data_IF_232561381033
#
_entry.id   IF_232561381033
#
_cell.length_a   1.000
_cell.length_b   1.000
_cell.length_c   1.000
_cell.angle_alpha   90.00
_cell.angle_beta   90.00
_cell.angle_gamma   90.00
#
_symmetry.space_group_name_H-M   'P 1'
#
loop_
_entity.id
_entity.type
_entity.pdbx_description
1 polymer ?
#
# COMPACT_ATOMS: atom_id res chain seq x y z
N UNK A 1 -0.39 1.09 -13.52
CA UNK A 1 0.51 1.21 -13.61
C UNK A 1 1.34 1.20 -14.65
N UNK A 2 2.49 2.24 -14.51
CA UNK A 2 3.72 2.58 -16.11
C UNK A 2 4.91 2.30 -15.14
N UNK A 3 6.06 2.18 -16.01
CA UNK A 3 7.75 2.15 -15.65
C UNK A 3 7.78 2.96 -15.07
N UNK A 4 8.13 2.84 -13.54
CA UNK A 4 8.85 3.79 -12.22
C UNK A 4 9.94 4.42 -13.21
N UNK A 5 10.18 6.13 -12.95
CA UNK A 5 11.03 7.45 -13.33
C UNK A 5 11.59 7.56 -12.36
N UNK A 6 12.82 8.31 -12.00
CA UNK A 6 13.09 9.21 -11.49
C UNK A 6 12.38 10.23 -10.55
N UNK A 7 11.33 10.58 -10.98
CA UNK A 7 10.43 11.31 -9.85
C UNK A 7 9.72 10.36 -9.37
N UNK A 8 9.22 9.29 -9.78
CA UNK A 8 8.14 7.85 -9.24
C UNK A 8 8.90 7.63 -8.16
N UNK A 9 10.26 7.12 -8.53
CA UNK A 9 10.85 6.64 -7.53
C UNK A 9 12.95 7.13 -7.68
N UNK A 10 12.85 7.63 -6.83
CA UNK A 10 13.99 8.67 -6.37
C UNK A 10 15.46 7.34 -6.37
N UNK A 11 16.40 7.23 -7.57
CA UNK A 11 17.41 6.41 -7.32
C UNK A 11 17.32 5.26 -8.25
N UNK A 12 16.04 5.09 -8.49
CA UNK A 12 15.89 3.73 -9.43
C UNK A 12 16.74 3.41 -10.52
N UNK A 13 17.10 4.94 -11.31
CA UNK A 13 17.79 3.78 -12.19
C UNK A 13 19.67 3.89 -12.03
N UNK A 14 20.03 4.39 -10.50
CA UNK A 14 20.92 3.29 -9.78
C UNK A 14 20.74 2.06 -9.08
N UNK A 15 19.41 1.21 -9.10
CA UNK A 15 19.77 -0.32 -8.56
C UNK A 15 20.34 -1.15 -9.83
N UNK A 16 21.44 -2.21 -9.23
CA UNK A 16 22.12 -3.04 -9.85
C UNK A 16 21.37 -3.30 -11.19
N UNK A 17 20.21 -3.94 -11.00
CA UNK A 17 19.68 -4.62 -11.78
C UNK A 17 18.99 -3.25 -12.88
N UNK A 18 18.95 -2.42 -12.91
CA UNK A 18 18.14 -1.38 -13.35
C UNK A 18 18.36 -1.32 -14.78
N UNK A 19 17.99 -1.18 -16.05
CA UNK A 19 19.02 -1.40 -17.33
C UNK A 19 17.71 -0.72 -18.76
N UNK A 20 18.11 0.79 -18.87
CA UNK A 20 17.56 1.70 -19.68
C UNK A 20 17.09 0.94 -21.18
N UNK A 21 17.56 -0.35 -21.23
CA UNK A 21 17.17 -1.37 -22.45
C UNK A 21 15.53 -1.69 -22.34
N UNK A 22 15.42 -1.85 -21.07
CA UNK A 22 13.97 -2.09 -20.93
C UNK A 22 13.02 -1.10 -21.20
N UNK A 23 11.65 -1.78 -22.03
CA UNK A 23 10.62 -1.24 -22.35
C UNK A 23 9.95 -0.13 -21.22
N UNK A 24 9.83 0.80 -21.84
CA UNK A 24 9.11 1.95 -21.15
C UNK A 24 7.63 2.00 -21.41
N UNK A 25 6.67 1.37 -20.43
CA UNK A 25 5.11 1.55 -20.22
C UNK A 25 4.65 2.64 -19.68
N UNK A 26 4.49 3.29 -20.68
CA UNK A 26 3.48 5.06 -20.37
C UNK A 26 2.26 4.98 -20.07
N UNK A 27 0.81 3.51 -20.32
CA UNK A 27 -0.01 3.52 -20.24
C UNK A 27 -0.33 3.19 -18.47
N UNK A 28 -1.18 3.75 -17.25
CA UNK A 28 -1.40 3.35 -16.40
C UNK A 28 -2.63 2.41 -16.97
N UNK A 29 -2.75 0.55 -16.53
CA UNK A 29 -3.91 0.21 -16.73
C UNK A 29 -4.78 -0.48 -15.72
N UNK A 30 -4.50 0.17 -14.26
CA UNK A 30 -4.53 -0.97 -13.15
C UNK A 30 -6.22 -0.87 -13.15
N UNK A 31 -6.57 0.28 -12.88
CA UNK A 31 -8.26 0.00 -13.04
C UNK A 31 -9.06 -0.85 -14.19
N UNK A 32 -8.49 -0.36 -15.09
CA UNK A 32 -8.83 -1.19 -16.80
C UNK A 32 -8.95 -3.16 -15.86
N UNK A 33 -7.73 -3.77 -14.74
CA UNK A 33 -7.65 -4.92 -15.00
C UNK A 33 -8.59 -5.22 -13.65
N UNK A 34 -8.34 -4.48 -12.82
CA UNK A 34 -9.01 -4.36 -11.58
C UNK A 34 -10.61 -3.90 -10.79
N UNK A 35 -11.07 -3.04 -11.80
CA UNK A 35 -12.30 -2.21 -11.64
C UNK A 35 -13.36 -2.78 -12.21
N UNK A 36 -13.28 -4.26 -12.42
CA UNK A 36 -14.41 -5.38 -12.46
C UNK A 36 -14.80 -6.13 -10.90
N UNK A 37 -13.58 -5.36 -10.19
CA UNK A 37 -13.55 -6.51 -8.64
C UNK A 37 -13.50 -5.44 -7.45
N UNK A 38 -13.60 -4.07 -7.91
CA UNK A 38 -13.11 -3.30 -6.65
C UNK A 38 -13.58 -1.58 -6.81
N UNK A 39 -14.30 -1.09 -6.14
CA UNK A 39 -14.90 0.01 -6.54
C UNK A 39 -13.17 0.84 -6.54
N UNK A 40 -13.66 2.86 -6.85
CA UNK A 40 -12.32 3.15 -7.41
C UNK A 40 -11.78 3.74 -5.64
N UNK A 41 -12.19 3.48 -4.26
CA UNK A 41 -11.71 3.52 -3.44
C UNK A 41 -10.80 2.63 -3.41
N UNK A 42 -10.85 1.51 -3.54
CA UNK A 42 -10.18 -0.09 -3.46
C UNK A 42 -9.45 0.47 -4.17
N UNK A 43 -9.33 0.36 -5.57
CA UNK A 43 -8.10 0.91 -6.43
C UNK A 43 -7.56 1.79 -5.83
N UNK A 44 -7.80 2.98 -5.49
CA UNK A 44 -6.70 4.13 -4.78
C UNK A 44 -5.98 3.11 -3.57
N UNK A 45 -6.57 2.57 -2.96
CA UNK A 45 -5.90 2.17 -2.28
C UNK A 45 -5.19 1.15 -2.27
N UNK A 46 -5.23 0.22 -3.45
CA UNK A 46 -4.22 -1.11 -3.98
C UNK A 46 -3.52 0.10 -4.78
N UNK A 47 -3.22 1.43 -5.32
CA UNK A 47 -2.25 2.06 -6.03
C UNK A 47 -0.85 2.30 -4.45
N UNK A 48 -1.86 2.61 -3.76
CA UNK A 48 -0.40 3.06 -2.49
C UNK A 48 0.04 1.85 -1.97
N UNK A 49 -0.83 0.60 -1.54
CA UNK A 49 0.02 -0.99 -1.42
C UNK A 49 1.41 -1.23 -2.65
N UNK A 50 0.68 -0.62 -4.31
CA UNK A 50 2.15 -0.73 -4.86
C UNK A 50 3.31 0.15 -5.38
N UNK A 51 2.68 1.15 -4.69
CA UNK A 51 3.75 2.52 -4.97
C UNK A 51 4.90 1.87 -4.90
N UNK A 52 5.62 2.20 -6.08
CA UNK A 52 7.27 1.79 -6.94
C UNK A 52 8.18 1.93 -5.63
N UNK A 53 8.48 3.24 -5.12
CA UNK A 53 9.47 3.31 -3.89
C UNK A 53 8.79 3.09 -2.84
N UNK A 54 9.41 1.80 -2.49
CA UNK A 54 9.34 1.32 -0.72
C UNK A 54 9.22 2.11 0.25
N UNK A 55 9.58 3.28 0.50
CA UNK A 55 9.86 4.68 1.08
C UNK A 55 8.06 5.13 1.09
N UNK A 56 7.49 5.22 0.17
CA UNK A 56 6.45 5.68 -0.22
C UNK A 56 5.26 4.66 0.00
N UNK A 57 5.38 3.31 -0.09
CA UNK A 57 4.71 2.14 -0.32
C UNK A 57 4.03 2.47 1.56
N UNK A 58 2.33 2.51 1.52
CA UNK A 58 1.75 2.26 2.84
C UNK A 58 1.59 1.02 3.54
N UNK A 59 2.17 1.69 4.65
CA UNK A 59 1.99 0.42 5.49
C UNK A 59 0.87 -0.48 5.98
N UNK A 60 1.18 -1.56 6.54
CA UNK A 60 -0.24 -2.17 6.73
C UNK A 60 -0.70 -1.85 8.02
N UNK A 61 -0.23 -0.97 8.68
CA UNK A 61 -0.79 0.01 9.74
C UNK A 61 -1.65 1.20 9.73
N UNK A 62 -1.36 1.51 8.72
CA UNK A 62 -1.93 2.94 7.93
C UNK A 62 -2.91 2.32 7.42
N UNK A 63 -3.10 1.13 6.54
CA UNK A 63 -3.89 0.61 5.33
C UNK A 63 -5.22 0.41 6.21
N UNK A 64 -4.92 -0.17 7.57
CA UNK A 64 -5.95 -0.93 8.28
C UNK A 64 -7.11 0.11 9.06
N UNK A 65 -6.62 1.58 8.67
CA UNK A 65 -7.19 2.49 9.21
C UNK A 65 -7.84 3.15 7.93
N UNK A 66 -8.06 2.67 6.72
CA UNK A 66 -8.81 3.29 5.88
C UNK A 66 -10.13 2.98 5.98
N UNK A 67 -10.89 3.74 5.79
CA UNK A 67 -12.54 3.83 5.25
C UNK A 67 -12.92 2.49 4.62
N UNK A 68 -12.45 2.83 3.65
CA UNK A 68 -12.26 0.87 2.97
C UNK A 68 -12.94 -0.49 3.70
N UNK A 69 -11.95 -0.75 4.62
CA UNK A 69 -12.00 -1.33 5.83
C UNK A 69 -13.53 -1.41 7.27
N UNK A 70 -14.03 -0.15 6.70
CA UNK A 70 -14.72 -0.44 7.95
C UNK A 70 -16.23 -1.43 7.99
N UNK A 71 -16.54 -1.57 7.04
CA UNK A 71 -17.62 -2.78 7.04
C UNK A 71 -17.01 -4.36 7.08
N UNK A 72 -16.15 -4.03 6.99
CA UNK A 72 -15.29 -6.32 7.70
C UNK A 72 -16.01 -6.15 8.59
N UNK A 73 -16.28 -7.77 8.98
CA UNK A 73 -16.79 -8.20 10.30
C UNK A 73 -15.08 -8.78 10.93
N UNK A 74 -14.92 -7.83 11.88
CA UNK A 74 -13.49 -8.28 12.57
C UNK A 74 -13.53 -9.36 13.39
N UNK A 75 -14.97 -9.75 13.96
CA UNK A 75 -14.89 -10.92 14.55
C UNK A 75 -14.55 -12.01 13.99
N UNK A 76 -14.29 -12.43 13.34
CA UNK A 76 -13.99 -13.82 12.34
C UNK A 76 -12.45 -13.44 12.05
N UNK A 77 -12.01 -12.45 12.29
CA UNK A 77 -10.52 -12.35 11.38
C UNK A 77 -9.75 -13.05 13.04
N UNK A 78 -8.30 -14.35 12.11
CA UNK A 78 -7.53 -14.98 13.12
C UNK A 78 -6.79 -14.12 13.94
N UNK A 79 -6.86 -12.54 13.85
CA UNK A 79 -6.52 -11.62 14.19
C UNK A 79 -7.06 -10.33 15.45
N UNK A 80 -8.15 -11.35 15.35
CA UNK A 80 -9.72 -10.42 16.25
C UNK A 80 -9.67 -8.65 15.77
N UNK A 81 -10.00 -8.04 16.43
CA UNK A 81 -10.47 -6.62 16.20
C UNK A 81 -8.97 -5.50 16.19
N UNK A 82 -8.01 -6.17 15.62
CA UNK A 82 -7.12 -5.16 15.50
C UNK A 82 -7.07 -4.02 14.70
N UNK A 83 -6.71 -3.22 14.84
CA UNK A 83 -7.28 -2.13 13.88
C UNK A 83 -6.16 -1.52 13.41
N UNK A 84 -4.50 -1.83 13.66
CA UNK A 84 -3.35 -1.00 13.85
C UNK A 84 -3.34 -0.17 14.56
N UNK A 85 -3.70 0.13 15.96
CA UNK A 85 -3.63 1.07 16.90
C UNK A 85 -2.39 0.14 17.72
N UNK A 86 -1.04 1.02 17.98
CA UNK A 86 0.02 1.07 18.78
C UNK A 86 -0.62 1.00 19.98
N UNK A 87 -0.26 -0.71 20.77
CA UNK A 87 -0.70 -1.46 21.92
C UNK A 87 -0.07 -0.12 22.90
N UNK A 88 -0.59 0.27 23.56
CA UNK A 88 0.66 1.32 24.39
C UNK A 88 0.08 0.26 25.34
N UNK A 89 0.99 -0.52 26.27
CA UNK A 89 1.05 -1.02 27.82
C UNK A 89 1.22 -0.25 28.17
N UNK A 90 0.30 0.37 29.39
CA UNK A 90 -0.05 1.05 30.34
C UNK A 90 1.53 0.81 31.19
N UNK A 91 2.11 0.99 31.89
CA UNK A 91 3.19 0.59 32.98
C UNK A 91 2.98 1.48 34.05
N UNK A 92 1.63 0.76 34.46
CA UNK A 92 1.22 0.89 35.71
C UNK A 92 1.62 0.44 36.76
N UNK A 93 2.39 1.61 37.25
CA UNK A 93 2.82 1.21 38.75
C UNK A 93 4.46 0.76 39.31
N UNK A 94 4.94 1.95 38.97
CA UNK A 94 6.48 1.75 39.92
C UNK A 94 6.40 2.97 40.66
N UNK A 95 5.92 3.60 41.24
CA UNK A 95 6.00 4.55 42.15
C UNK A 95 6.29 4.18 43.97
#
# INVERSE_FOLDING_TARGET
MSTPTEYLWRGVSELPDYKQTFPHWTKDRLEEVVGKYMDAEGVGLLREMLAYDPAERISAKRLLKRSYFDDVDRSTLPAGNYDGSTMYIAVSGLS
#
